data_IF_279140510349
#
_entry.id   IF_279140510349
#
_cell.length_a   1.000
_cell.length_b   1.000
_cell.length_c   1.000
_cell.angle_alpha   90.00
_cell.angle_beta   90.00
_cell.angle_gamma   90.00
#
_symmetry.space_group_name_H-M   'P 1'
#
loop_
_entity.id
_entity.type
_entity.pdbx_description
1 polymer ?
#
# COMPACT_ATOMS: atom_id res chain seq x y z
N UNK A 1 -7.25 18.48 14.74
CA UNK A 1 -6.14 17.83 13.65
C UNK A 1 -4.81 17.87 13.63
N UNK A 2 -4.21 16.72 13.72
CA UNK A 2 -2.46 16.93 14.11
C UNK A 2 -1.89 17.66 12.59
N UNK A 3 -0.79 18.58 12.77
CA UNK A 3 0.01 18.67 11.10
C UNK A 3 0.63 17.24 10.74
N UNK A 4 0.91 16.45 11.44
CA UNK A 4 1.33 15.30 10.48
C UNK A 4 0.25 14.37 9.72
N UNK A 5 -1.22 14.69 10.41
CA UNK A 5 -1.92 14.22 9.66
C UNK A 5 -2.13 14.65 8.18
N UNK A 6 -2.00 15.90 7.85
CA UNK A 6 -1.97 16.40 7.06
C UNK A 6 -0.51 16.54 6.17
N UNK A 7 0.46 16.99 6.79
CA UNK A 7 1.89 17.47 6.24
C UNK A 7 2.46 15.95 6.07
N UNK A 8 2.33 14.59 6.59
CA UNK A 8 3.05 13.28 6.77
C UNK A 8 3.29 12.38 5.46
N UNK A 9 1.45 12.80 4.95
CA UNK A 9 1.56 11.64 3.86
C UNK A 9 2.15 12.72 2.51
N UNK A 10 2.17 14.17 2.27
CA UNK A 10 3.08 14.62 1.33
C UNK A 10 4.73 14.17 1.83
N UNK A 11 5.04 14.55 2.90
CA UNK A 11 6.20 14.57 3.10
C UNK A 11 6.67 13.04 2.77
N UNK A 12 6.17 12.23 3.22
CA UNK A 12 6.54 10.76 3.41
C UNK A 12 6.21 10.43 1.75
N UNK A 13 5.67 10.85 0.61
CA UNK A 13 5.64 10.63 -0.18
C UNK A 13 6.36 11.49 -1.52
N UNK A 14 6.73 12.50 -1.13
CA UNK A 14 7.97 13.56 -1.43
C UNK A 14 9.66 12.77 -1.37
N UNK A 15 9.45 12.37 0.02
CA UNK A 15 10.78 11.23 0.64
C UNK A 15 10.88 10.21 0.02
N UNK A 16 9.85 9.47 0.03
CA UNK A 16 9.97 7.92 -1.14
C UNK A 16 9.91 7.88 -2.71
N UNK A 17 9.68 9.23 -3.01
CA UNK A 17 9.73 9.27 -4.46
C UNK A 17 11.17 10.03 -5.05
N UNK A 18 11.50 10.73 -3.95
CA UNK A 18 13.47 11.28 -3.97
C UNK A 18 14.22 9.56 -4.05
N UNK A 19 13.76 9.09 -3.14
CA UNK A 19 14.39 7.89 -2.82
C UNK A 19 14.23 6.72 -3.89
N UNK A 20 13.21 6.64 -4.58
CA UNK A 20 13.09 5.95 -6.10
C UNK A 20 13.67 6.68 -6.61
N UNK A 21 13.22 7.97 -7.42
CA UNK A 21 13.62 8.40 -8.67
C UNK A 21 14.80 9.16 -8.48
N UNK A 22 15.66 9.36 -7.54
CA UNK A 22 17.00 9.72 -7.46
C UNK A 22 17.88 8.82 -8.33
N UNK A 23 17.99 7.72 -7.67
CA UNK A 23 18.80 6.25 -8.16
C UNK A 23 18.55 5.77 -8.87
N UNK A 24 16.50 6.09 -9.12
CA UNK A 24 17.06 5.57 -10.69
C UNK A 24 17.43 6.28 -11.87
N UNK A 25 17.29 7.75 -11.86
CA UNK A 25 18.02 8.57 -12.66
C UNK A 25 19.40 8.85 -12.79
N UNK A 26 19.89 8.24 -11.40
CA UNK A 26 21.40 8.41 -11.55
C UNK A 26 21.57 6.95 -12.61
N UNK A 27 21.05 6.02 -12.33
CA UNK A 27 21.54 5.04 -13.23
C UNK A 27 21.21 4.85 -14.74
N UNK A 28 19.99 5.06 -14.87
CA UNK A 28 19.29 5.39 -16.35
C UNK A 28 20.72 6.52 -17.02
N UNK A 29 21.09 7.94 -16.55
CA UNK A 29 21.89 8.48 -16.90
C UNK A 29 23.82 7.80 -16.91
N UNK A 30 24.02 7.39 -15.80
CA UNK A 30 25.33 6.48 -16.28
C UNK A 30 25.75 4.96 -16.61
N UNK A 31 24.24 4.44 -17.39
CA UNK A 31 23.98 2.81 -17.37
C UNK A 31 23.56 3.16 -19.14
N UNK A 32 22.92 4.21 -19.47
CA UNK A 32 22.35 4.61 -20.64
C UNK A 32 21.42 2.93 -21.14
N UNK A 33 20.64 2.69 -19.88
CA UNK A 33 19.68 1.11 -20.33
C UNK A 33 18.72 1.17 -21.39
N UNK A 34 19.09 0.34 -22.01
CA UNK A 34 18.01 -0.11 -23.31
C UNK A 34 16.07 -0.22 -22.96
N UNK A 35 15.23 -0.10 -23.89
CA UNK A 35 14.37 0.28 -23.32
C UNK A 35 13.46 -0.47 -22.44
N UNK A 36 13.75 -2.08 -23.10
CA UNK A 36 13.17 -3.23 -21.93
C UNK A 36 13.95 -3.45 -20.77
N UNK A 37 15.27 -2.99 -20.42
CA UNK A 37 15.67 -2.73 -19.43
C UNK A 37 14.73 -2.12 -18.34
N UNK A 38 14.90 -0.95 -18.88
CA UNK A 38 14.46 0.30 -18.22
C UNK A 38 12.59 -0.25 -18.01
N UNK A 39 11.62 -0.93 -18.19
CA UNK A 39 10.60 -1.34 -18.10
C UNK A 39 10.67 -2.22 -17.54
N UNK A 40 11.46 -3.40 -17.35
CA UNK A 40 12.11 -4.72 -16.28
C UNK A 40 12.13 -3.91 -15.11
N UNK A 41 13.09 -2.89 -14.73
CA UNK A 41 13.48 -2.54 -12.98
C UNK A 41 11.46 -2.02 -13.01
N UNK A 42 11.18 -1.12 -13.57
CA UNK A 42 9.33 -0.60 -13.36
C UNK A 42 8.03 -1.77 -13.00
N UNK A 43 8.76 -2.70 -13.92
CA UNK A 43 7.66 -4.22 -13.36
C UNK A 43 8.10 -4.39 -12.52
N UNK A 44 9.30 -4.78 -12.33
CA UNK A 44 9.91 -5.41 -10.39
C UNK A 44 9.56 -4.63 -9.80
N UNK A 45 9.82 -3.09 -9.72
CA UNK A 45 9.64 -2.54 -8.77
C UNK A 45 7.85 -2.42 -7.85
N UNK A 46 6.97 -1.92 -9.21
CA UNK A 46 5.59 -2.29 -9.40
C UNK A 46 5.08 -3.65 -8.37
N UNK A 47 5.70 -5.15 -8.98
CA UNK A 47 5.49 -5.82 -8.44
C UNK A 47 5.41 -6.17 -6.95
N UNK A 48 6.83 -5.72 -6.37
CA UNK A 48 7.41 -6.24 -5.04
C UNK A 48 6.41 -5.04 -4.46
N UNK A 49 6.18 -3.74 -4.61
CA UNK A 49 5.00 -3.15 -4.04
C UNK A 49 3.86 -3.43 -4.19
N UNK A 50 3.19 -4.05 -5.36
CA UNK A 50 1.67 -5.07 -5.23
C UNK A 50 1.85 -6.04 -4.07
N UNK A 51 3.14 -6.78 -4.41
CA UNK A 51 2.86 -7.94 -3.48
C UNK A 51 2.84 -7.59 -1.72
N UNK A 52 3.66 -6.46 -1.86
CA UNK A 52 3.73 -5.99 0.04
C UNK A 52 2.06 -5.50 0.16
N UNK A 53 2.01 -5.14 -0.66
CA UNK A 53 0.10 -4.36 -0.37
C UNK A 53 -0.74 -5.68 -0.19
N UNK A 54 -0.56 -6.93 -0.78
CA UNK A 54 -1.31 -8.02 -1.20
C UNK A 54 -1.53 -8.54 0.22
N UNK A 55 -0.23 -8.75 0.38
CA UNK A 55 -0.12 -9.60 1.56
C UNK A 55 -0.56 -8.98 2.65
N UNK A 56 0.04 -7.41 2.88
CA UNK A 56 -0.82 -7.40 4.64
C UNK A 56 -2.50 -7.52 4.00
N UNK A 57 -2.99 -6.97 3.26
CA UNK A 57 -4.07 -7.36 2.85
C UNK A 57 -4.63 -8.84 3.25
N UNK A 58 -4.60 -9.52 2.55
CA UNK A 58 -4.33 -10.58 2.63
C UNK A 58 -4.38 -11.56 4.11
N UNK A 59 -3.26 -10.72 4.51
CA UNK A 59 -3.50 -11.48 6.23
C UNK A 59 -4.44 -10.44 6.75
N UNK A 60 -5.12 -9.90 6.39
CA UNK A 60 -6.39 -8.85 7.26
C UNK A 60 -7.27 -9.94 7.22
N UNK A 61 -7.55 -10.78 6.12
CA UNK A 61 -8.72 -11.64 6.03
C UNK A 61 -8.34 -13.06 6.50
N UNK A 62 -7.21 -13.58 6.73
CA UNK A 62 -6.80 -14.57 7.55
C UNK A 62 -6.26 -14.70 9.04
N UNK A 63 -6.26 -13.57 9.29
CA UNK A 63 -5.54 -13.55 10.53
C UNK A 63 -5.72 -11.67 11.14
N UNK A 64 -6.89 -11.09 11.02
CA UNK A 64 -7.35 -10.01 11.43
C UNK A 64 -6.96 -9.28 12.31
N UNK A 65 -6.45 -10.11 13.72
CA UNK A 65 -5.89 -9.26 14.92
C UNK A 65 -4.44 -9.76 15.25
N UNK A 66 -3.86 -9.81 13.86
CA UNK A 66 -2.48 -9.99 13.76
C UNK A 66 -1.92 -8.37 13.27
N UNK A 67 -3.10 -7.88 12.77
CA UNK A 67 -3.04 -6.89 11.38
C UNK A 67 -2.63 -5.60 13.15
N UNK A 68 -3.73 -5.40 13.90
CA UNK A 68 -4.51 -4.53 14.95
C UNK A 68 -2.81 -4.41 15.81
N UNK A 69 -2.79 -5.55 16.77
CA UNK A 69 -1.75 -5.54 17.43
C UNK A 69 -0.57 -6.51 17.47
N UNK A 70 0.27 -6.57 18.81
CA UNK A 70 0.77 -7.72 19.17
C UNK A 70 -0.16 -8.62 20.30
N UNK A 71 0.38 -9.92 20.07
CA UNK A 71 -0.16 -10.38 21.09
C UNK A 71 1.14 -10.54 22.12
N UNK A 72 0.73 -10.29 23.30
CA UNK A 72 1.17 -10.40 24.79
C UNK A 72 1.49 -11.45 25.33
N UNK A 73 1.66 -12.31 26.05
CA UNK A 73 1.96 -13.07 26.78
C UNK A 73 1.02 -13.83 27.22
N UNK A 74 0.58 -12.82 27.57
CA UNK A 74 -1.45 -13.24 27.66
C UNK A 74 -2.46 -13.81 27.02
N UNK A 75 -1.89 -13.97 25.90
CA UNK A 75 -2.84 -13.83 25.04
C UNK A 75 -3.89 -13.15 24.37
N UNK A 76 -3.96 -11.81 25.18
CA UNK A 76 -4.26 -10.26 24.69
C UNK A 76 -3.68 -9.42 23.03
N UNK A 77 -4.34 -9.30 22.58
CA UNK A 77 -4.22 -8.05 21.49
C UNK A 77 -3.95 -6.79 22.21
N UNK A 78 -2.83 -6.13 21.96
CA UNK A 78 -2.58 -4.28 22.78
C UNK A 78 -2.19 -3.18 21.27
N UNK A 79 -2.63 -2.34 21.92
CA UNK A 79 -2.45 -1.41 20.68
C UNK A 79 -0.95 -0.76 21.00
N UNK A 80 -0.24 -0.76 19.91
CA UNK A 80 0.92 0.31 19.74
C UNK A 80 1.09 1.15 20.72
N UNK A 81 2.09 0.90 21.69
CA UNK A 81 2.31 2.07 22.69
C UNK A 81 0.67 2.18 24.10
N UNK A 82 0.27 1.78 23.99
CA UNK A 82 -1.58 1.85 24.93
C UNK A 82 -1.43 0.57 25.12
N UNK A 83 -2.10 0.47 26.48
CA UNK A 83 -2.70 -0.51 27.35
C UNK A 83 -3.90 -0.90 27.13
N UNK A 84 -4.41 -0.37 26.04
CA UNK A 84 -6.28 -0.98 25.56
C UNK A 84 -5.76 -2.40 25.21
N UNK A 85 -6.83 -2.95 25.23
CA UNK A 85 -7.18 -4.22 24.98
C UNK A 85 -7.64 -4.15 23.40
N UNK A 86 -8.12 -5.11 22.30
CA UNK A 86 -8.67 -5.34 21.33
C UNK A 86 -9.81 -5.55 21.63
N UNK A 87 -11.11 -5.35 21.10
CA UNK A 87 -11.97 -5.58 21.50
C UNK A 87 -13.20 -6.53 20.22
N UNK A 88 -12.17 -5.56 19.39
CA UNK A 88 -13.22 -6.67 17.83
C UNK A 88 -12.23 -5.77 16.76
N UNK A 89 -12.23 -6.42 15.43
CA UNK A 89 -11.76 -6.20 14.41
C UNK A 89 -13.22 -6.02 13.08
N UNK A 90 -13.04 -5.24 12.07
CA UNK A 90 -13.87 -4.59 11.03
C UNK A 90 -12.77 -5.03 9.69
N UNK A 91 -12.96 -5.68 9.40
CA UNK A 91 -12.88 -5.78 7.64
C UNK A 91 -13.30 -6.13 6.20
N UNK A 92 -13.32 -4.45 5.38
CA UNK A 92 -14.12 -4.25 4.05
C UNK A 92 -13.04 -4.54 3.35
N UNK A 93 -13.86 -5.44 2.24
CA UNK A 93 -13.41 -5.87 1.27
C UNK A 93 -13.59 -4.76 0.06
N UNK A 94 -13.99 -3.67 -0.13
CA UNK A 94 -14.33 -2.53 -0.98
C UNK A 94 -15.26 -1.07 -0.35
N UNK A 95 -14.83 -0.29 -0.26
CA UNK A 95 -13.18 0.17 -0.13
C UNK A 95 -12.66 -0.80 0.74
N UNK A 96 -11.27 -1.24 1.17
CA UNK A 96 -10.62 -1.57 1.18
C UNK A 96 -10.08 -0.98 2.63
N UNK A 97 -11.02 -1.72 3.71
CA UNK A 97 -10.78 -1.15 5.14
C UNK A 97 -10.51 -2.50 6.58
N UNK A 98 -9.60 -1.91 7.50
CA UNK A 98 -9.48 -3.00 8.40
C UNK A 98 -9.59 -1.82 9.72
N UNK A 99 -10.61 -2.02 10.41
CA UNK A 99 -10.85 -1.28 11.66
C UNK A 99 -10.69 -2.05 12.60
N UNK A 100 -9.86 -1.56 13.67
CA UNK A 100 -9.89 -2.16 15.12
C UNK A 100 -10.31 -1.28 15.86
N UNK A 101 -11.02 -1.81 16.98
CA UNK A 101 -12.02 -1.19 18.11
C UNK A 101 -11.36 -1.65 19.48
N UNK A 102 -11.41 -0.88 20.26
CA UNK A 102 -10.22 -0.72 21.62
C UNK A 102 -11.17 -0.78 22.09
N UNK A 103 -10.42 -0.98 23.76
CA UNK A 103 -11.61 -0.97 24.94
C UNK A 103 -11.32 0.18 25.55
N UNK A 104 -10.79 1.29 25.18
CA UNK A 104 -10.75 2.46 24.98
C UNK A 104 -11.70 3.25 24.64
N UNK A 105 -12.73 2.60 23.75
CA UNK A 105 -13.58 3.42 23.16
C UNK A 105 -13.34 3.93 21.67
N UNK A 106 -12.31 3.76 21.61
CA UNK A 106 -11.48 4.59 20.14
C UNK A 106 -11.38 3.31 18.87
N UNK A 107 -11.61 4.09 17.57
CA UNK A 107 -11.22 3.27 16.50
C UNK A 107 -9.84 3.28 15.83
N UNK A 108 -8.51 2.85 15.49
CA UNK A 108 -7.61 2.68 14.63
C UNK A 108 -8.22 1.98 13.19
N UNK A 109 -7.54 3.02 12.12
CA UNK A 109 -7.41 2.13 11.27
C UNK A 109 -5.83 1.84 10.35
N UNK A 110 -6.47 0.51 9.83
CA UNK A 110 -4.76 -0.10 9.76
C UNK A 110 -4.45 -0.08 7.81
N UNK A 111 -5.29 0.33 7.41
CA UNK A 111 -4.93 0.53 6.06
C UNK A 111 -4.66 2.10 5.80
N UNK A 112 -3.46 1.51 4.56
CA UNK A 112 -2.85 2.81 4.68
C UNK A 112 -3.18 3.71 3.40
N UNK A 113 -3.65 4.68 3.84
CA UNK A 113 -4.54 5.79 2.80
C UNK A 113 -4.02 6.10 1.77
N UNK A 114 -2.73 5.29 1.31
CA UNK A 114 -2.35 5.82 -0.21
C UNK A 114 -2.83 4.19 -0.97
N UNK A 115 -3.62 3.07 -0.13
CA UNK A 115 -4.18 1.95 -1.05
C UNK A 115 -4.94 2.37 -1.71
N UNK A 116 -6.06 2.89 -1.78
CA UNK A 116 -7.38 3.10 -2.41
C UNK A 116 -6.89 4.14 -3.58
N UNK A 117 -5.89 5.10 -3.58
CA UNK A 117 -5.18 5.90 -4.46
C UNK A 117 -5.04 5.25 -5.55
N UNK A 118 -3.95 4.55 -5.08
CA UNK A 118 -3.12 3.47 -5.43
C UNK A 118 -4.09 2.56 -6.61
N UNK A 119 -4.76 1.79 -5.71
CA UNK A 119 -6.05 0.83 -6.73
C UNK A 119 -6.55 1.55 -7.83
N UNK A 120 -6.86 2.67 -7.28
CA UNK A 120 -7.96 3.38 -8.96
C UNK A 120 -6.94 3.75 -9.81
N UNK A 121 -5.51 4.17 -9.28
CA UNK A 121 -4.82 4.51 -10.51
C UNK A 121 -3.87 3.11 -11.05
N UNK A 122 -4.21 1.83 -10.24
CA UNK A 122 -3.28 1.19 -11.18
C UNK A 122 -4.74 0.36 -12.00
N UNK A 123 -5.81 0.74 -11.69
CA UNK A 123 -7.13 0.20 -12.70
C UNK A 123 -7.61 0.74 -13.44
N UNK A 124 -7.12 2.28 -13.58
CA UNK A 124 -7.42 3.09 -14.79
C UNK A 124 -6.36 2.65 -15.48
N UNK A 125 -5.05 2.67 -15.22
CA UNK A 125 -4.08 2.75 -15.75
C UNK A 125 -4.18 1.44 -16.88
N UNK A 126 -4.20 0.15 -16.34
CA UNK A 126 -4.55 -1.44 -16.57
C UNK A 126 -5.81 -1.21 -18.03
N UNK A 127 -7.03 -0.30 -17.70
CA UNK A 127 -8.15 -0.56 -18.50
C UNK A 127 -7.69 0.39 -19.54
N UNK A 128 -7.00 1.37 -19.87
CA UNK A 128 -6.27 1.95 -20.68
C UNK A 128 -5.24 1.03 -21.22
N UNK A 129 -4.34 0.49 -20.95
CA UNK A 129 -3.66 -0.66 -21.96
C UNK A 129 -4.21 -0.99 -22.27
N UNK A 130 -5.08 -1.71 -21.92
CA UNK A 130 -6.18 -2.87 -22.29
C UNK A 130 -6.70 -2.53 -23.56
N UNK A 131 -7.57 -1.54 -23.59
CA UNK A 131 -8.10 -0.51 -24.67
C UNK A 131 -7.32 -0.09 -25.70
N UNK A 132 -6.00 0.29 -25.44
CA UNK A 132 -5.10 0.36 -26.49
C UNK A 132 -4.43 -0.53 -26.88
N UNK A 133 -3.78 -2.56 -26.56
CA UNK A 133 -3.85 -3.14 -26.54
C UNK A 133 -5.01 -3.79 -27.42
N UNK A 134 -6.04 -4.01 -27.17
CA UNK A 134 -7.09 -4.53 -27.92
C UNK A 134 -7.40 -3.55 -29.04
N UNK A 135 -7.57 -2.03 -29.26
CA UNK A 135 -7.43 -0.97 -30.64
C UNK A 135 -6.11 -1.84 -31.68
N UNK A 136 -4.80 -1.62 -30.69
CA UNK A 136 -3.92 -2.26 -31.60
C UNK A 136 -4.06 -4.19 -32.39
N UNK A 137 -4.77 -4.87 -31.86
CA UNK A 137 -4.63 -6.08 -32.47
C UNK A 137 -6.27 -5.95 -33.15
N UNK A 138 -7.21 -5.03 -33.45
CA UNK A 138 -7.65 -4.94 -34.31
C UNK A 138 -7.74 -4.09 -35.62
N UNK A 139 -6.29 -3.29 -35.56
CA UNK A 139 -5.89 -2.60 -36.75
C UNK A 139 -4.53 -3.71 -37.54
N UNK A 140 -4.53 -4.52 -37.10
CA UNK A 140 -3.12 -5.92 -37.58
C UNK A 140 -3.73 -6.32 -38.50
#
# INVERSE_FOLDING_TARGET
MSLFAFFGPPAVTLLLFGVGALPYALWVTRTEPSQPARWAVIGITTAIAAHRAGTVYGLAFTSPLDVCGSRTGNGVYRDAGRDYSLTSVSVDSFPPSITCHWSSGHDTEEVWFWTLPLLYAGLACATVCSALLMNRTRRS
#
